data_IF_172072984912
#
_entry.id   IF_172072984912
#
_cell.length_a   1.000
_cell.length_b   1.000
_cell.length_c   1.000
_cell.angle_alpha   90.00
_cell.angle_beta   90.00
_cell.angle_gamma   90.00
#
_symmetry.space_group_name_H-M   'P 1'
#
loop_
_entity.id
_entity.type
_entity.pdbx_description
1 polymer ?
2 polymer ?
3 non-polymer ?
4 non-polymer ?
5 non-polymer ?
6 non-polymer ?
7 non-polymer ?
8 water ?
#
# COMPACT_ATOMS: atom_id res chain seq x y z
N UNK A 1 1.07 18.92 5.48
CA UNK A 1 2.41 18.47 5.00
C UNK A 1 2.35 16.97 4.84
N UNK A 2 3.07 16.45 3.87
CA UNK A 2 3.05 15.00 3.65
C UNK A 2 3.95 14.32 4.67
N UNK A 3 3.51 13.16 5.15
CA UNK A 3 4.21 12.41 6.18
C UNK A 3 4.16 10.93 5.77
N UNK A 4 5.31 10.30 5.74
CA UNK A 4 5.40 8.88 5.46
C UNK A 4 5.22 8.10 6.76
N UNK A 5 4.40 7.05 6.73
CA UNK A 5 4.24 6.13 7.84
C UNK A 5 4.70 4.76 7.39
N UNK A 6 5.63 4.20 8.15
CA UNK A 6 6.21 2.89 7.90
C UNK A 6 6.22 2.03 9.15
N UNK A 7 6.55 0.77 8.98
CA UNK A 7 6.61 -0.19 10.05
C UNK A 7 6.48 -1.56 9.44
N UNK A 8 6.89 -2.59 10.17
CA UNK A 8 6.74 -3.96 9.68
C UNK A 8 5.28 -4.28 9.36
N UNK A 9 5.06 -5.25 8.50
CA UNK A 9 3.72 -5.72 8.28
C UNK A 9 3.07 -6.12 9.62
N UNK A 10 1.79 -5.86 9.73
CA UNK A 10 0.95 -6.20 10.89
C UNK A 10 1.19 -5.29 12.09
N UNK A 11 1.96 -4.22 11.94
CA UNK A 11 2.20 -3.30 13.06
C UNK A 11 0.97 -2.51 13.46
N UNK A 12 0.09 -2.22 12.50
CA UNK A 12 -1.15 -1.49 12.73
C UNK A 12 -1.35 -0.26 11.87
N UNK A 13 -0.60 -0.12 10.78
CA UNK A 13 -0.64 1.09 9.97
C UNK A 13 -2.01 1.33 9.36
N UNK A 14 -2.61 0.30 8.78
CA UNK A 14 -3.93 0.44 8.17
C UNK A 14 -4.97 0.83 9.19
N UNK A 15 -4.90 0.20 10.35
CA UNK A 15 -5.86 0.44 11.42
C UNK A 15 -5.75 1.87 11.88
N UNK A 16 -4.54 2.39 12.02
CA UNK A 16 -4.34 3.78 12.38
C UNK A 16 -4.98 4.70 11.35
N UNK A 17 -4.69 4.47 10.07
CA UNK A 17 -5.25 5.32 9.03
C UNK A 17 -6.77 5.30 9.02
N UNK A 18 -7.38 4.17 9.29
CA UNK A 18 -8.83 4.10 9.29
C UNK A 18 -9.40 4.90 10.45
N UNK A 19 -8.75 4.84 11.60
CA UNK A 19 -9.20 5.65 12.73
C UNK A 19 -9.12 7.13 12.42
N UNK A 20 -8.01 7.53 11.80
CA UNK A 20 -7.84 8.93 11.45
C UNK A 20 -8.92 9.38 10.47
N UNK A 21 -9.29 8.50 9.54
CA UNK A 21 -10.37 8.80 8.62
C UNK A 21 -11.66 9.14 9.38
N UNK A 22 -11.96 8.37 10.41
CA UNK A 22 -13.19 8.57 11.16
C UNK A 22 -13.21 9.88 11.90
N UNK A 23 -12.05 10.37 12.34
CA UNK A 23 -12.00 11.60 13.11
C UNK A 23 -12.25 12.85 12.31
N UNK A 24 -12.10 12.76 10.99
CA UNK A 24 -12.27 13.93 10.12
C UNK A 24 -13.73 14.21 9.80
N UNK A 25 -14.03 15.49 9.60
CA UNK A 25 -15.38 15.90 9.20
C UNK A 25 -15.52 15.89 7.69
N UNK A 26 -14.41 16.04 6.97
CA UNK A 26 -14.39 15.97 5.52
C UNK A 26 -14.37 14.49 5.13
N UNK A 27 -15.47 14.04 4.51
CA UNK A 27 -15.54 12.69 3.97
C UNK A 27 -15.02 12.72 2.53
N UNK A 28 -14.42 11.61 2.11
CA UNK A 28 -13.72 11.54 0.84
C UNK A 28 -14.30 10.45 -0.06
N UNK A 29 -14.48 10.78 -1.33
CA UNK A 29 -14.99 9.85 -2.35
C UNK A 29 -13.87 8.84 -2.61
N UNK A 30 -14.20 7.56 -2.79
CA UNK A 30 -13.18 6.54 -3.07
C UNK A 30 -12.30 6.81 -4.31
N UNK A 31 -11.03 6.45 -4.17
CA UNK A 31 -9.99 6.60 -5.18
C UNK A 31 -9.29 5.25 -5.27
N UNK A 32 -8.78 4.87 -6.45
CA UNK A 32 -7.89 3.73 -6.54
C UNK A 32 -6.51 4.16 -6.13
N UNK A 33 -5.89 3.39 -5.24
CA UNK A 33 -4.53 3.64 -4.84
C UNK A 33 -4.26 3.37 -3.39
N UNK A 34 -3.20 3.97 -2.90
CA UNK A 34 -2.75 3.77 -1.53
C UNK A 34 -3.65 4.42 -0.51
N UNK A 35 -3.60 3.87 0.68
CA UNK A 35 -4.27 4.48 1.84
C UNK A 35 -3.51 5.71 2.29
N UNK A 36 -4.21 6.85 2.26
CA UNK A 36 -3.67 8.15 2.61
C UNK A 36 -4.78 8.90 3.31
N UNK A 37 -4.44 9.52 4.43
CA UNK A 37 -5.42 10.26 5.21
C UNK A 37 -4.86 11.59 5.63
N UNK A 38 -5.64 12.64 5.43
CA UNK A 38 -5.26 13.96 5.89
C UNK A 38 -6.00 14.27 7.18
N UNK A 39 -5.23 14.68 8.18
CA UNK A 39 -5.77 15.14 9.47
C UNK A 39 -5.64 16.64 9.46
N UNK A 40 -6.77 17.35 9.51
CA UNK A 40 -6.76 18.80 9.37
C UNK A 40 -7.04 19.49 10.69
N UNK A 41 -6.08 20.32 11.12
CA UNK A 41 -6.27 21.23 12.26
C UNK A 41 -6.28 22.67 11.75
N UNK A 42 -6.53 23.63 12.64
CA UNK A 42 -6.64 25.03 12.22
C UNK A 42 -5.34 25.55 11.56
N UNK A 43 -4.20 25.23 12.16
CA UNK A 43 -2.93 25.83 11.74
C UNK A 43 -1.94 24.84 11.09
N UNK A 44 -2.34 23.58 10.95
CA UNK A 44 -1.48 22.57 10.37
C UNK A 44 -2.35 21.40 9.88
N UNK A 45 -1.85 20.71 8.86
CA UNK A 45 -2.49 19.48 8.38
C UNK A 45 -1.40 18.44 8.16
N UNK A 46 -1.73 17.17 8.35
CA UNK A 46 -0.82 16.06 8.08
C UNK A 46 -1.48 15.17 7.06
N UNK A 47 -0.79 14.88 5.95
CA UNK A 47 -1.26 13.89 4.98
C UNK A 47 -0.38 12.65 5.10
N UNK A 48 -0.91 11.63 5.76
CA UNK A 48 -0.16 10.46 6.14
C UNK A 48 -0.36 9.34 5.12
N UNK A 49 0.74 8.82 4.56
CA UNK A 49 0.70 7.77 3.56
C UNK A 49 1.22 6.44 4.12
N UNK A 50 0.55 5.34 3.80
CA UNK A 50 1.12 3.98 3.90
C UNK A 50 1.59 3.54 2.49
N UNK A 51 2.86 3.75 2.19
CA UNK A 51 3.36 3.49 0.83
C UNK A 51 4.73 2.85 0.78
N UNK A 52 5.30 2.49 1.93
CA UNK A 52 6.56 1.74 1.95
C UNK A 52 6.31 0.26 2.15
N UNK A 53 7.42 -0.48 2.18
CA UNK A 53 7.42 -1.88 2.60
C UNK A 53 8.38 -2.82 1.91
N UNK A 54 8.77 -2.50 0.67
CA UNK A 54 9.70 -3.35 -0.07
C UNK A 54 10.86 -2.54 -0.59
N UNK A 55 12.04 -3.16 -0.59
CA UNK A 55 13.25 -2.42 -0.91
C UNK A 55 13.26 -1.81 -2.31
N UNK A 56 12.72 -2.51 -3.29
CA UNK A 56 12.81 -2.03 -4.67
C UNK A 56 12.01 -0.74 -4.91
N UNK A 57 10.99 -0.47 -4.09
CA UNK A 57 10.23 0.78 -4.24
C UNK A 57 10.67 1.91 -3.33
N UNK A 58 11.71 1.67 -2.52
CA UNK A 58 12.26 2.73 -1.67
C UNK A 58 12.64 3.99 -2.46
N UNK A 59 13.25 3.89 -3.63
CA UNK A 59 13.53 5.13 -4.36
C UNK A 59 12.31 6.03 -4.63
N UNK A 60 11.14 5.41 -4.84
CA UNK A 60 9.95 6.19 -5.13
C UNK A 60 9.53 7.02 -3.92
N UNK A 61 9.49 6.41 -2.72
CA UNK A 61 9.13 7.20 -1.56
C UNK A 61 10.28 8.10 -1.09
N UNK A 62 11.54 7.73 -1.35
CA UNK A 62 12.66 8.63 -1.02
C UNK A 62 12.46 9.92 -1.80
N UNK A 63 12.09 9.80 -3.07
CA UNK A 63 11.92 10.96 -3.92
C UNK A 63 10.65 11.71 -3.59
N UNK A 64 9.54 10.99 -3.36
CA UNK A 64 8.28 11.66 -3.13
C UNK A 64 8.31 12.42 -1.80
N UNK A 65 8.98 11.84 -0.81
CA UNK A 65 9.09 12.44 0.53
C UNK A 65 10.42 13.13 0.77
N UNK A 66 11.10 13.53 -0.29
CA UNK A 66 12.39 14.19 -0.13
C UNK A 66 12.21 15.47 0.68
N UNK A 67 13.11 15.70 1.62
CA UNK A 67 13.08 16.88 2.48
C UNK A 67 11.81 17.02 3.32
N UNK A 68 11.14 15.90 3.58
CA UNK A 68 9.96 15.91 4.42
C UNK A 68 10.37 16.12 5.88
N UNK A 69 9.41 16.61 6.65
CA UNK A 69 9.69 17.13 7.97
C UNK A 69 9.40 16.18 9.11
N UNK A 70 8.69 15.08 8.84
CA UNK A 70 8.34 14.11 9.87
C UNK A 70 8.19 12.71 9.31
N UNK A 71 8.46 11.71 10.14
CA UNK A 71 8.34 10.30 9.81
C UNK A 71 7.63 9.60 10.95
N UNK A 72 6.68 8.72 10.64
CA UNK A 72 5.98 7.94 11.64
C UNK A 72 6.39 6.50 11.49
N UNK A 73 6.86 5.88 12.56
CA UNK A 73 7.23 4.48 12.57
C UNK A 73 6.33 3.75 13.54
N UNK A 74 5.64 2.72 13.06
CA UNK A 74 4.70 1.96 13.87
C UNK A 74 5.30 0.64 14.21
N UNK A 75 5.24 0.24 15.48
CA UNK A 75 5.74 -1.04 15.94
C UNK A 75 4.68 -1.79 16.70
N UNK A 76 4.61 -3.10 16.50
CA UNK A 76 3.76 -3.98 17.28
C UNK A 76 4.46 -4.26 18.60
N UNK A 77 3.95 -3.66 19.67
CA UNK A 77 4.57 -3.77 21.00
C UNK A 77 4.51 -5.17 21.56
N UNK A 78 3.65 -6.00 21.01
CA UNK A 78 3.51 -7.38 21.46
C UNK A 78 4.44 -8.35 20.73
N UNK A 79 5.07 -7.91 19.65
CA UNK A 79 5.85 -8.81 18.80
C UNK A 79 7.33 -8.82 19.22
N UNK A 80 7.62 -9.60 20.25
CA UNK A 80 8.97 -9.64 20.77
C UNK A 80 9.90 -10.35 19.78
N UNK A 81 9.37 -11.30 19.01
CA UNK A 81 10.15 -12.05 18.01
C UNK A 81 10.72 -11.14 16.92
N UNK A 82 10.01 -10.07 16.58
CA UNK A 82 10.40 -9.20 15.47
C UNK A 82 10.84 -7.81 15.90
N UNK A 83 11.02 -7.56 17.19
CA UNK A 83 11.43 -6.21 17.60
C UNK A 83 12.83 -5.83 17.10
N UNK A 84 13.74 -6.78 17.06
CA UNK A 84 15.06 -6.48 16.52
C UNK A 84 15.00 -6.13 15.04
N UNK A 85 14.19 -6.86 14.28
CA UNK A 85 13.97 -6.57 12.88
C UNK A 85 13.35 -5.16 12.71
N UNK A 86 12.41 -4.80 13.57
CA UNK A 86 11.86 -3.45 13.54
C UNK A 86 12.95 -2.39 13.78
N UNK A 87 13.82 -2.63 14.76
CA UNK A 87 14.89 -1.71 15.03
C UNK A 87 15.78 -1.53 13.80
N UNK A 88 16.14 -2.64 13.18
CA UNK A 88 17.01 -2.58 12.00
C UNK A 88 16.34 -1.80 10.88
N UNK A 89 15.05 -2.01 10.68
CA UNK A 89 14.32 -1.28 9.64
C UNK A 89 14.21 0.19 9.97
N UNK A 90 13.98 0.52 11.23
CA UNK A 90 13.94 1.91 11.64
C UNK A 90 15.29 2.58 11.35
N UNK A 91 16.38 1.92 11.71
CA UNK A 91 17.69 2.53 11.53
C UNK A 91 18.00 2.76 10.03
N UNK A 92 17.52 1.88 9.17
CA UNK A 92 17.65 2.09 7.71
C UNK A 92 16.90 3.35 7.26
N UNK A 93 15.71 3.56 7.79
CA UNK A 93 14.97 4.75 7.47
C UNK A 93 15.75 6.00 7.90
N UNK A 94 16.35 5.95 9.08
CA UNK A 94 17.01 7.11 9.67
C UNK A 94 18.38 7.38 9.04
N UNK A 95 18.85 6.46 8.23
CA UNK A 95 20.11 6.63 7.48
C UNK A 95 19.87 7.27 6.11
N UNK A 96 18.61 7.36 5.67
CA UNK A 96 18.31 7.92 4.35
C UNK A 96 18.57 9.42 4.30
N UNK A 97 19.33 9.85 3.29
CA UNK A 97 19.58 11.27 3.11
C UNK A 97 18.33 12.11 3.00
N UNK A 98 17.30 11.55 2.36
CA UNK A 98 16.09 12.29 2.01
C UNK A 98 15.25 12.61 3.23
N UNK A 99 15.45 11.85 4.30
CA UNK A 99 14.66 11.98 5.51
C UNK A 99 15.51 12.53 6.65
N UNK A 100 16.67 13.09 6.32
CA UNK A 100 17.64 13.52 7.31
C UNK A 100 17.09 14.57 8.28
N UNK A 101 16.20 15.42 7.79
CA UNK A 101 15.63 16.50 8.60
C UNK A 101 14.29 16.15 9.22
N UNK A 102 13.84 14.91 9.07
CA UNK A 102 12.56 14.52 9.64
C UNK A 102 12.63 14.23 11.14
N UNK A 103 11.68 14.75 11.88
CA UNK A 103 11.50 14.33 13.27
C UNK A 103 10.83 12.95 13.23
N UNK A 104 11.00 12.17 14.30
CA UNK A 104 10.51 10.79 14.35
C UNK A 104 9.45 10.63 15.41
N UNK A 105 8.26 10.23 15.00
CA UNK A 105 7.23 9.80 15.93
C UNK A 105 7.11 8.31 15.85
N UNK A 106 7.30 7.60 16.97
CA UNK A 106 7.11 6.16 17.04
C UNK A 106 5.79 5.91 17.72
N UNK A 107 4.90 5.17 17.06
CA UNK A 107 3.68 4.64 17.69
C UNK A 107 3.99 3.23 18.19
N UNK A 108 4.04 3.05 19.49
CA UNK A 108 4.25 1.76 20.13
C UNK A 108 2.87 1.15 20.30
N UNK A 109 2.42 0.44 19.30
CA UNK A 109 1.03 0.02 19.14
C UNK A 109 0.72 -1.31 19.80
N UNK A 110 -0.57 -1.61 19.95
CA UNK A 110 -1.04 -2.84 20.56
C UNK A 110 -0.76 -2.91 22.05
N UNK A 111 -0.79 -1.75 22.71
CA UNK A 111 -0.61 -1.69 24.16
C UNK A 111 -1.74 -2.37 24.94
N UNK A 112 -2.83 -2.70 24.28
CA UNK A 112 -3.94 -3.43 24.88
C UNK A 112 -3.59 -4.90 25.17
N UNK A 113 -2.63 -5.45 24.43
CA UNK A 113 -2.35 -6.88 24.54
C UNK A 113 -1.61 -7.14 25.83
N UNK A 114 -2.00 -8.21 26.53
CA UNK A 114 -1.52 -8.45 27.88
C UNK A 114 -0.01 -8.59 28.02
N UNK A 115 0.66 -9.17 27.03
CA UNK A 115 2.12 -9.33 27.10
C UNK A 115 2.88 -8.26 26.34
N UNK A 116 2.23 -7.15 26.00
CA UNK A 116 2.91 -6.09 25.27
C UNK A 116 4.09 -5.50 26.03
N UNK A 117 5.16 -5.23 25.33
CA UNK A 117 6.29 -4.46 25.86
C UNK A 117 5.83 -3.05 26.20
N UNK A 118 6.23 -2.53 27.35
CA UNK A 118 5.90 -1.16 27.69
C UNK A 118 6.77 -0.14 26.95
N UNK A 119 6.45 1.14 27.12
CA UNK A 119 7.13 2.22 26.42
C UNK A 119 8.63 2.21 26.69
N UNK A 120 9.02 1.98 27.93
CA UNK A 120 10.45 1.91 28.28
C UNK A 120 11.16 0.75 27.57
N UNK A 121 10.50 -0.41 27.52
CA UNK A 121 11.07 -1.57 26.87
C UNK A 121 11.21 -1.34 25.35
N UNK A 122 10.21 -0.74 24.74
CA UNK A 122 10.27 -0.45 23.30
C UNK A 122 11.36 0.59 23.02
N UNK A 123 11.49 1.57 23.89
CA UNK A 123 12.53 2.59 23.73
C UNK A 123 13.90 1.91 23.72
N UNK A 124 14.09 0.96 24.62
CA UNK A 124 15.35 0.21 24.71
C UNK A 124 15.56 -0.63 23.46
N UNK A 125 14.55 -1.40 23.10
CA UNK A 125 14.69 -2.42 22.06
C UNK A 125 14.74 -1.81 20.66
N UNK A 126 14.22 -0.60 20.46
CA UNK A 126 14.35 0.12 19.20
C UNK A 126 15.57 1.03 19.16
N UNK A 127 16.33 1.08 20.25
CA UNK A 127 17.58 1.83 20.26
C UNK A 127 17.43 3.33 20.19
N UNK A 128 16.32 3.84 20.69
CA UNK A 128 16.02 5.26 20.53
C UNK A 128 16.99 6.17 21.30
N UNK A 129 17.53 5.70 22.42
CA UNK A 129 18.53 6.48 23.16
C UNK A 129 19.83 6.66 22.41
N UNK A 130 20.07 5.87 21.38
CA UNK A 130 21.26 6.03 20.54
C UNK A 130 21.19 7.17 19.53
N UNK A 131 19.99 7.72 19.28
CA UNK A 131 19.85 8.74 18.24
C UNK A 131 20.51 10.04 18.70
N UNK A 132 21.29 10.66 17.82
CA UNK A 132 22.06 11.86 18.20
C UNK A 132 21.46 13.15 17.66
N UNK A 133 21.09 13.14 16.39
CA UNK A 133 20.71 14.35 15.67
C UNK A 133 19.28 14.26 15.20
N UNK A 134 18.47 13.62 16.03
CA UNK A 134 17.09 13.36 15.69
C UNK A 134 16.22 13.74 16.87
N UNK A 135 15.24 14.59 16.62
CA UNK A 135 14.15 14.79 17.56
C UNK A 135 13.19 13.60 17.42
N UNK A 136 12.88 12.94 18.53
CA UNK A 136 12.04 11.73 18.51
C UNK A 136 11.14 11.66 19.73
N UNK A 137 10.08 10.88 19.58
CA UNK A 137 9.08 10.73 20.63
C UNK A 137 8.48 9.36 20.49
N UNK A 138 8.25 8.67 21.58
CA UNK A 138 7.53 7.41 21.57
C UNK A 138 6.16 7.61 22.21
N UNK A 139 5.14 7.29 21.44
CA UNK A 139 3.75 7.40 21.83
C UNK A 139 3.14 6.01 21.92
N UNK A 140 2.77 5.59 23.11
CA UNK A 140 2.03 4.37 23.32
C UNK A 140 0.63 4.51 22.71
N UNK A 141 0.18 3.48 22.00
CA UNK A 141 -1.10 3.51 21.33
C UNK A 141 -1.82 2.19 21.37
N UNK A 142 -3.14 2.29 21.17
CA UNK A 142 -3.95 1.14 20.78
C UNK A 142 -4.74 1.61 19.59
N UNK A 143 -4.38 1.13 18.40
CA UNK A 143 -5.03 1.60 17.20
C UNK A 143 -6.46 1.14 17.08
N UNK A 144 -6.82 0.03 17.70
CA UNK A 144 -8.20 -0.41 17.59
C UNK A 144 -9.14 0.48 18.39
N UNK A 145 -8.68 1.09 19.47
CA UNK A 145 -9.47 2.10 20.20
C UNK A 145 -9.24 3.54 19.74
N UNK A 146 -8.08 3.81 19.16
CA UNK A 146 -7.68 5.17 18.85
C UNK A 146 -6.87 5.87 19.91
N UNK A 147 -6.70 5.24 21.06
CA UNK A 147 -5.94 5.87 22.12
C UNK A 147 -4.47 6.09 21.74
N UNK A 148 -3.97 7.29 22.02
CA UNK A 148 -2.61 7.67 21.74
C UNK A 148 -2.39 8.34 20.41
N UNK A 149 -3.31 8.13 19.45
CA UNK A 149 -3.05 8.61 18.10
C UNK A 149 -2.98 10.12 18.00
N UNK A 150 -3.99 10.82 18.51
CA UNK A 150 -3.99 12.26 18.43
C UNK A 150 -2.94 12.89 19.34
N UNK A 151 -2.62 12.20 20.44
CA UNK A 151 -1.57 12.64 21.34
C UNK A 151 -0.21 12.66 20.63
N UNK A 152 0.05 11.62 19.83
CA UNK A 152 1.30 11.57 19.08
C UNK A 152 1.32 12.64 18.00
N UNK A 153 0.21 12.81 17.30
CA UNK A 153 0.12 13.84 16.27
C UNK A 153 0.22 15.25 16.87
N UNK A 154 -0.25 15.41 18.09
CA UNK A 154 -0.09 16.69 18.79
C UNK A 154 1.40 16.98 19.01
N UNK A 155 2.18 15.97 19.38
CA UNK A 155 3.61 16.20 19.55
C UNK A 155 4.23 16.60 18.23
N UNK A 156 3.87 15.87 17.18
CA UNK A 156 4.40 16.12 15.86
C UNK A 156 4.06 17.55 15.44
N UNK A 157 2.84 18.01 15.79
CA UNK A 157 2.47 19.41 15.57
C UNK A 157 3.37 20.31 16.41
N UNK A 158 3.57 19.94 17.68
CA UNK A 158 4.46 20.71 18.56
C UNK A 158 5.94 20.65 18.15
N UNK A 159 6.31 19.86 17.16
CA UNK A 159 7.67 19.92 16.62
C UNK A 159 7.66 20.67 15.31
N UNK A 160 6.49 20.78 14.68
CA UNK A 160 6.37 21.30 13.30
C UNK A 160 5.37 22.45 13.22
N UNK B 13 -27.48 -25.89 -9.73
CA UNK B 13 -28.64 -25.77 -8.81
C UNK B 13 -28.50 -24.54 -7.92
N UNK B 14 -29.27 -24.47 -6.84
CA UNK B 14 -29.29 -23.29 -5.97
C UNK B 14 -27.97 -23.07 -5.23
N UNK B 15 -27.18 -24.12 -5.08
CA UNK B 15 -25.96 -24.05 -4.31
C UNK B 15 -24.98 -23.02 -4.89
N UNK B 16 -24.91 -22.90 -6.21
CA UNK B 16 -23.95 -21.97 -6.82
C UNK B 16 -24.24 -20.50 -6.47
N UNK B 17 -25.50 -20.10 -6.53
CA UNK B 17 -25.89 -18.74 -6.20
C UNK B 17 -25.57 -18.45 -4.73
N UNK B 18 -25.77 -19.43 -3.85
CA UNK B 18 -25.45 -19.32 -2.43
C UNK B 18 -23.95 -19.14 -2.22
N UNK B 19 -23.14 -19.90 -2.93
CA UNK B 19 -21.70 -19.77 -2.85
C UNK B 19 -21.20 -18.41 -3.27
N UNK B 20 -21.82 -17.84 -4.31
CA UNK B 20 -21.45 -16.51 -4.76
C UNK B 20 -21.75 -15.44 -3.71
N UNK B 21 -22.92 -15.54 -3.09
CA UNK B 21 -23.27 -14.62 -2.01
C UNK B 21 -22.35 -14.78 -0.82
N UNK B 22 -22.03 -16.02 -0.47
CA UNK B 22 -21.06 -16.26 0.60
C UNK B 22 -19.69 -15.66 0.27
N UNK B 23 -19.25 -15.81 -0.99
CA UNK B 23 -18.00 -15.22 -1.43
C UNK B 23 -18.01 -13.70 -1.23
N UNK B 24 -19.10 -13.05 -1.64
CA UNK B 24 -19.24 -11.61 -1.48
C UNK B 24 -19.21 -11.18 -0.02
N UNK B 25 -19.77 -12.01 0.84
CA UNK B 25 -19.81 -11.75 2.27
C UNK B 25 -18.43 -11.96 2.92
N UNK B 26 -17.73 -13.01 2.49
CA UNK B 26 -16.44 -13.44 3.06
C UNK B 26 -15.77 -14.37 2.08
N UNK B 27 -14.85 -13.86 1.27
CA UNK B 27 -14.31 -14.65 0.16
C UNK B 27 -13.85 -16.05 0.52
N UNK B 28 -13.05 -16.21 1.55
CA UNK B 28 -12.55 -17.55 1.89
C UNK B 28 -13.71 -18.50 2.19
N UNK B 29 -14.78 -18.00 2.82
CA UNK B 29 -15.94 -18.83 3.09
C UNK B 29 -16.67 -19.25 1.81
N UNK B 30 -16.83 -18.33 0.88
CA UNK B 30 -17.43 -18.69 -0.39
C UNK B 30 -16.64 -19.78 -1.12
N UNK B 31 -15.32 -19.65 -1.15
CA UNK B 31 -14.47 -20.64 -1.78
C UNK B 31 -14.60 -21.97 -1.04
N UNK B 32 -14.56 -21.94 0.29
CA UNK B 32 -14.74 -23.15 1.12
C UNK B 32 -16.01 -23.88 0.73
N UNK B 33 -17.12 -23.14 0.68
CA UNK B 33 -18.43 -23.69 0.37
C UNK B 33 -18.46 -24.30 -1.04
N UNK B 34 -17.95 -23.60 -2.03
CA UNK B 34 -18.01 -24.08 -3.39
C UNK B 34 -17.15 -25.33 -3.54
N UNK B 35 -16.00 -25.37 -2.88
CA UNK B 35 -15.12 -26.54 -2.94
C UNK B 35 -15.77 -27.74 -2.25
N UNK B 36 -16.29 -27.52 -1.05
CA UNK B 36 -16.88 -28.62 -0.27
C UNK B 36 -18.06 -29.23 -1.00
N UNK B 37 -18.81 -28.40 -1.73
CA UNK B 37 -20.01 -28.85 -2.46
C UNK B 37 -19.72 -29.26 -3.92
N UNK B 38 -18.44 -29.43 -4.24
CA UNK B 38 -17.98 -29.92 -5.55
C UNK B 38 -18.44 -29.05 -6.71
N UNK B 39 -18.54 -27.76 -6.46
CA UNK B 39 -18.92 -26.81 -7.49
C UNK B 39 -17.71 -26.07 -8.04
N UNK B 40 -16.58 -26.21 -7.36
CA UNK B 40 -15.34 -25.57 -7.78
C UNK B 40 -14.20 -26.49 -7.35
N UNK B 41 -13.29 -26.77 -8.27
CA UNK B 41 -12.11 -27.54 -7.95
C UNK B 41 -11.12 -26.69 -7.14
N UNK B 42 -10.52 -27.29 -6.11
CA UNK B 42 -9.61 -26.59 -5.23
C UNK B 42 -8.18 -26.56 -5.78
N UNK B 43 -8.03 -25.88 -6.90
CA UNK B 43 -6.72 -25.58 -7.47
C UNK B 43 -6.61 -24.10 -7.73
N UNK B 44 -5.41 -23.57 -7.68
CA UNK B 44 -5.24 -22.13 -7.94
C UNK B 44 -5.79 -21.74 -9.29
N UNK B 45 -5.64 -22.62 -10.27
CA UNK B 45 -6.06 -22.31 -11.63
C UNK B 45 -7.57 -22.25 -11.72
N UNK B 46 -8.27 -23.21 -11.10
CA UNK B 46 -9.72 -23.18 -11.16
C UNK B 46 -10.33 -22.03 -10.34
N UNK B 47 -9.74 -21.72 -9.19
CA UNK B 47 -10.21 -20.60 -8.43
C UNK B 47 -9.99 -19.30 -9.22
N UNK B 48 -8.81 -19.17 -9.84
CA UNK B 48 -8.53 -17.99 -10.64
C UNK B 48 -9.51 -17.83 -11.79
N UNK B 49 -9.82 -18.92 -12.48
CA UNK B 49 -10.77 -18.87 -13.59
C UNK B 49 -12.15 -18.40 -13.12
N UNK B 50 -12.56 -18.89 -11.95
CA UNK B 50 -13.81 -18.48 -11.32
C UNK B 50 -13.82 -16.98 -11.04
N UNK B 51 -12.72 -16.45 -10.49
CA UNK B 51 -12.61 -15.05 -10.17
C UNK B 51 -12.52 -14.18 -11.40
N UNK B 52 -11.83 -14.65 -12.44
CA UNK B 52 -11.69 -13.90 -13.67
C UNK B 52 -13.03 -13.78 -14.40
N UNK B 53 -13.80 -14.86 -14.43
CA UNK B 53 -15.15 -14.80 -15.00
C UNK B 53 -16.00 -13.85 -14.16
N UNK B 54 -15.91 -13.98 -12.83
CA UNK B 54 -16.49 -13.00 -11.92
C UNK B 54 -18.01 -12.94 -11.87
N UNK B 55 -18.67 -14.03 -12.26
CA UNK B 55 -20.13 -14.06 -12.36
C UNK B 55 -20.81 -13.88 -11.00
N UNK B 56 -21.53 -12.79 -10.83
CA UNK B 56 -22.22 -12.52 -9.58
C UNK B 56 -21.32 -12.21 -8.40
N UNK B 57 -20.08 -11.86 -8.67
CA UNK B 57 -19.09 -11.55 -7.64
C UNK B 57 -18.81 -10.07 -7.57
N UNK B 58 -18.69 -9.60 -6.34
CA UNK B 58 -18.30 -8.22 -6.07
C UNK B 58 -16.80 -8.05 -6.29
N UNK B 59 -16.44 -7.06 -7.07
CA UNK B 59 -15.03 -6.84 -7.37
C UNK B 59 -14.21 -6.46 -6.14
N UNK B 60 -14.81 -5.84 -5.12
CA UNK B 60 -14.10 -5.64 -3.86
C UNK B 60 -13.73 -6.98 -3.21
N UNK B 61 -14.67 -7.91 -3.22
CA UNK B 61 -14.43 -9.24 -2.66
C UNK B 61 -13.35 -9.98 -3.44
N UNK B 62 -13.38 -9.87 -4.76
CA UNK B 62 -12.34 -10.50 -5.58
C UNK B 62 -10.98 -9.93 -5.20
N UNK B 63 -10.87 -8.61 -5.15
CA UNK B 63 -9.64 -7.96 -4.78
C UNK B 63 -9.13 -8.33 -3.41
N UNK B 64 -10.04 -8.43 -2.47
CA UNK B 64 -9.68 -8.80 -1.12
C UNK B 64 -9.09 -10.21 -1.07
N UNK B 65 -9.69 -11.13 -1.82
CA UNK B 65 -9.20 -12.49 -1.89
C UNK B 65 -7.80 -12.54 -2.52
N UNK B 66 -7.64 -11.86 -3.64
CA UNK B 66 -6.37 -11.85 -4.37
C UNK B 66 -5.27 -11.18 -3.56
N UNK B 67 -5.66 -10.33 -2.62
CA UNK B 67 -4.74 -9.60 -1.75
C UNK B 67 -4.31 -10.27 -0.47
N UNK B 68 -4.81 -11.45 -0.17
CA UNK B 68 -4.45 -12.12 1.06
C UNK B 68 -3.03 -12.68 0.96
N UNK B 69 -2.32 -12.69 2.09
CA UNK B 69 -0.91 -13.10 2.14
C UNK B 69 -0.66 -14.62 2.01
N UNK B 70 -1.71 -15.41 2.18
CA UNK B 70 -1.63 -16.87 2.27
C UNK B 70 -1.13 -17.52 0.97
N UNK B 71 -0.48 -18.68 1.08
CA UNK B 71 0.14 -19.35 -0.06
C UNK B 71 -0.84 -19.60 -1.20
N UNK B 72 -2.02 -20.11 -0.87
CA UNK B 72 -3.01 -20.41 -1.90
C UNK B 72 -3.39 -19.13 -2.62
N UNK B 73 -3.66 -18.09 -1.85
CA UNK B 73 -4.12 -16.84 -2.45
C UNK B 73 -3.07 -16.26 -3.38
N UNK B 74 -1.79 -16.37 -3.02
CA UNK B 74 -0.73 -15.89 -3.86
C UNK B 74 -0.67 -16.69 -5.18
N UNK B 75 -0.86 -18.00 -5.08
CA UNK B 75 -0.89 -18.87 -6.26
C UNK B 75 -2.11 -18.53 -7.12
N UNK B 76 -3.24 -18.22 -6.49
CA UNK B 76 -4.41 -17.78 -7.24
C UNK B 76 -4.13 -16.46 -7.94
N UNK B 77 -3.48 -15.53 -7.25
CA UNK B 77 -3.11 -14.26 -7.87
C UNK B 77 -2.27 -14.44 -9.12
N UNK B 78 -1.27 -15.31 -9.04
CA UNK B 78 -0.44 -15.54 -10.21
C UNK B 78 -1.23 -16.19 -11.34
N UNK B 79 -2.08 -17.16 -11.00
CA UNK B 79 -2.92 -17.77 -12.03
C UNK B 79 -3.93 -16.81 -12.64
N UNK B 80 -4.41 -15.86 -11.83
CA UNK B 80 -5.36 -14.85 -12.28
C UNK B 80 -4.71 -13.89 -13.28
N UNK B 81 -3.49 -13.46 -12.95
CA UNK B 81 -2.73 -12.62 -13.84
C UNK B 81 -2.45 -13.34 -15.17
N UNK B 82 -2.20 -14.64 -15.09
CA UNK B 82 -1.95 -15.46 -16.29
C UNK B 82 -3.14 -15.46 -17.25
N UNK B 83 -4.35 -15.26 -16.74
CA UNK B 83 -5.53 -15.18 -17.60
C UNK B 83 -5.74 -13.87 -18.35
N UNK B 84 -4.98 -12.84 -17.97
CA UNK B 84 -5.03 -11.57 -18.63
C UNK B 84 -4.08 -11.56 -19.82
N UNK B 85 -4.54 -10.93 -20.88
CA UNK B 85 -3.72 -10.69 -22.07
C UNK B 85 -3.36 -9.23 -22.13
N UNK B 86 -2.07 -8.90 -22.06
CA UNK B 86 -1.61 -7.53 -22.11
C UNK B 86 -0.81 -7.17 -23.38
N UNK B 87 -0.76 -8.06 -24.35
CA UNK B 87 0.01 -7.80 -25.57
C UNK B 87 -0.51 -6.57 -26.30
N UNK B 88 0.40 -5.74 -26.80
CA UNK B 88 0.08 -4.56 -27.62
C UNK B 88 -0.63 -3.47 -26.82
N UNK B 89 -0.45 -3.50 -25.51
CA UNK B 89 -0.94 -2.42 -24.64
C UNK B 89 0.22 -1.71 -24.03
N UNK B 90 0.11 -0.41 -23.85
CA UNK B 90 1.07 0.31 -23.03
C UNK B 90 0.79 0.03 -21.56
N UNK B 91 1.67 0.49 -20.67
CA UNK B 91 1.59 0.09 -19.28
C UNK B 91 0.30 0.54 -18.65
N UNK B 92 -0.13 1.78 -18.92
CA UNK B 92 -1.35 2.27 -18.32
C UNK B 92 -2.58 1.56 -18.89
N UNK B 93 -2.61 1.33 -20.18
CA UNK B 93 -3.71 0.56 -20.79
C UNK B 93 -3.83 -0.81 -20.14
N UNK B 94 -2.69 -1.48 -19.91
CA UNK B 94 -2.70 -2.80 -19.33
C UNK B 94 -3.16 -2.72 -17.87
N UNK B 95 -2.67 -1.72 -17.13
CA UNK B 95 -3.11 -1.56 -15.75
C UNK B 95 -4.61 -1.29 -15.70
N UNK B 96 -5.16 -0.51 -16.63
CA UNK B 96 -6.59 -0.24 -16.59
C UNK B 96 -7.38 -1.52 -16.77
N UNK B 97 -6.92 -2.37 -17.65
CA UNK B 97 -7.58 -3.67 -17.87
C UNK B 97 -7.48 -4.54 -16.62
N UNK B 98 -6.30 -4.61 -16.06
CA UNK B 98 -6.08 -5.43 -14.88
C UNK B 98 -6.95 -4.93 -13.73
N UNK B 99 -6.94 -3.62 -13.50
CA UNK B 99 -7.61 -3.03 -12.34
C UNK B 99 -9.10 -2.86 -12.57
N UNK B 100 -9.60 -3.24 -13.74
CA UNK B 100 -11.04 -3.34 -13.92
C UNK B 100 -11.55 -4.72 -13.48
N UNK B 101 -10.69 -5.73 -13.43
CA UNK B 101 -11.12 -7.08 -13.10
C UNK B 101 -11.28 -7.35 -11.61
N UNK B 102 -10.83 -6.42 -10.78
CA UNK B 102 -10.98 -6.49 -9.34
C UNK B 102 -10.75 -5.11 -8.80
N UNK B 103 -11.22 -4.84 -7.58
CA UNK B 103 -10.93 -3.58 -6.91
C UNK B 103 -9.62 -3.68 -6.17
N UNK B 104 -8.67 -2.83 -6.54
CA UNK B 104 -7.37 -2.80 -5.90
C UNK B 104 -7.53 -2.47 -4.41
N UNK B 105 -6.97 -3.30 -3.53
CA UNK B 105 -6.93 -2.94 -2.10
C UNK B 105 -6.09 -1.70 -1.88
N UNK B 106 -6.24 -1.08 -0.71
CA UNK B 106 -5.48 0.09 -0.36
C UNK B 106 -4.18 -0.22 0.37
N UNK B 107 -4.06 -1.36 1.00
CA UNK B 107 -2.85 -1.68 1.78
C UNK B 107 -1.63 -1.82 0.89
N UNK B 108 -0.55 -1.15 1.24
CA UNK B 108 0.59 -1.05 0.34
C UNK B 108 1.19 -2.41 -0.01
N UNK B 109 1.24 -3.35 0.92
CA UNK B 109 1.82 -4.66 0.61
C UNK B 109 0.98 -5.48 -0.29
N UNK B 110 -0.32 -5.26 -0.27
CA UNK B 110 -1.21 -5.94 -1.20
C UNK B 110 -1.00 -5.36 -2.58
N UNK B 111 -0.97 -4.03 -2.68
CA UNK B 111 -0.65 -3.36 -3.94
C UNK B 111 0.69 -3.83 -4.46
N UNK B 112 1.69 -3.98 -3.60
CA UNK B 112 3.03 -4.34 -4.01
C UNK B 112 3.00 -5.74 -4.66
N UNK B 113 2.36 -6.72 -4.01
CA UNK B 113 2.33 -8.08 -4.54
C UNK B 113 1.58 -8.09 -5.88
N UNK B 114 0.53 -7.33 -5.96
CA UNK B 114 -0.27 -7.26 -7.18
C UNK B 114 0.49 -6.62 -8.32
N UNK B 115 1.25 -5.58 -8.05
CA UNK B 115 2.02 -4.93 -9.10
C UNK B 115 3.19 -5.80 -9.54
N UNK B 116 3.82 -6.56 -8.64
CA UNK B 116 4.92 -7.44 -9.03
C UNK B 116 4.37 -8.56 -9.93
N UNK B 117 3.22 -9.12 -9.58
CA UNK B 117 2.61 -10.18 -10.39
C UNK B 117 2.20 -9.63 -11.75
N UNK B 118 1.55 -8.48 -11.75
CA UNK B 118 1.20 -7.79 -13.00
C UNK B 118 2.41 -7.56 -13.88
N UNK B 119 3.51 -7.08 -13.30
CA UNK B 119 4.66 -6.70 -14.10
C UNK B 119 5.26 -7.90 -14.80
N UNK B 120 5.34 -9.03 -14.13
CA UNK B 120 5.86 -10.23 -14.74
C UNK B 120 5.06 -10.56 -15.99
N UNK B 121 3.74 -10.48 -15.91
CA UNK B 121 2.89 -10.80 -17.05
C UNK B 121 2.98 -9.74 -18.13
N UNK B 122 3.02 -8.48 -17.76
CA UNK B 122 3.15 -7.41 -18.73
C UNK B 122 4.38 -7.60 -19.59
N UNK B 123 5.49 -7.90 -18.94
CA UNK B 123 6.77 -8.03 -19.64
C UNK B 123 6.77 -9.24 -20.55
N UNK B 124 6.21 -10.35 -20.11
CA UNK B 124 6.09 -11.54 -20.96
C UNK B 124 5.24 -11.24 -22.20
N UNK B 125 4.19 -10.45 -22.04
CA UNK B 125 3.28 -10.11 -23.13
C UNK B 125 3.84 -9.05 -24.05
N UNK B 126 4.79 -8.25 -23.56
CA UNK B 126 5.39 -7.16 -24.30
C UNK B 126 6.92 -7.18 -24.16
N UNK B 127 7.56 -8.17 -24.79
CA UNK B 127 9.02 -8.31 -24.62
C UNK B 127 9.76 -7.07 -25.12
N UNK B 128 10.78 -6.67 -24.40
CA UNK B 128 11.66 -5.59 -24.80
C UNK B 128 11.22 -4.20 -24.41
N UNK B 129 9.99 -4.04 -23.95
CA UNK B 129 9.52 -2.72 -23.54
C UNK B 129 10.27 -2.26 -22.28
N UNK B 130 10.44 -3.17 -21.33
CA UNK B 130 11.21 -2.89 -20.09
C UNK B 130 12.38 -3.85 -19.99
N UNK B 131 13.48 -3.37 -19.42
CA UNK B 131 14.69 -4.17 -19.45
C UNK B 131 14.75 -5.17 -18.32
N UNK B 132 13.86 -5.04 -17.36
CA UNK B 132 13.71 -6.04 -16.31
C UNK B 132 12.30 -6.01 -15.77
N UNK B 133 11.87 -7.11 -15.19
CA UNK B 133 10.58 -7.13 -14.55
C UNK B 133 10.58 -6.17 -13.36
N UNK B 134 11.70 -6.05 -12.65
CA UNK B 134 11.81 -5.09 -11.56
C UNK B 134 11.49 -3.67 -12.01
N UNK B 135 12.03 -3.27 -13.16
CA UNK B 135 11.77 -1.92 -13.66
C UNK B 135 10.26 -1.74 -13.89
N UNK B 136 9.63 -2.73 -14.52
CA UNK B 136 8.20 -2.66 -14.78
C UNK B 136 7.38 -2.63 -13.49
N UNK B 137 7.75 -3.43 -12.52
CA UNK B 137 7.04 -3.49 -11.23
C UNK B 137 7.15 -2.15 -10.51
N UNK B 138 8.36 -1.60 -10.45
CA UNK B 138 8.56 -0.34 -9.75
C UNK B 138 7.81 0.79 -10.46
N UNK B 139 7.89 0.83 -11.79
CA UNK B 139 7.12 1.83 -12.54
C UNK B 139 5.61 1.67 -12.33
N UNK B 140 5.12 0.43 -12.30
CA UNK B 140 3.70 0.20 -12.07
C UNK B 140 3.29 0.72 -10.70
N UNK B 141 4.08 0.45 -9.68
CA UNK B 141 3.83 0.96 -8.33
C UNK B 141 3.82 2.50 -8.35
N UNK B 142 4.75 3.08 -9.09
CA UNK B 142 4.83 4.51 -9.27
C UNK B 142 3.57 5.11 -9.90
N UNK B 143 3.02 4.42 -10.88
CA UNK B 143 1.78 4.82 -11.53
C UNK B 143 0.62 4.79 -10.53
N UNK B 144 0.57 3.79 -9.64
CA UNK B 144 -0.46 3.77 -8.59
C UNK B 144 -0.28 4.96 -7.64
N UNK B 145 0.96 5.25 -7.29
CA UNK B 145 1.27 6.43 -6.49
C UNK B 145 0.80 7.68 -7.18
N UNK B 146 1.03 7.78 -8.49
CA UNK B 146 0.56 8.95 -9.25
C UNK B 146 -0.95 9.06 -9.24
N UNK B 147 -1.67 7.97 -9.46
CA UNK B 147 -3.11 8.05 -9.43
C UNK B 147 -3.59 8.54 -8.07
N UNK B 148 -2.93 8.08 -7.01
CA UNK B 148 -3.24 8.49 -5.65
C UNK B 148 -3.00 9.99 -5.46
N UNK B 149 -1.83 10.45 -5.87
CA UNK B 149 -1.47 11.86 -5.73
C UNK B 149 -2.43 12.75 -6.51
N UNK B 150 -2.71 12.40 -7.76
CA UNK B 150 -3.50 13.27 -8.62
C UNK B 150 -4.98 13.25 -8.28
N UNK B 151 -5.49 12.13 -7.81
CA UNK B 151 -6.94 11.95 -7.72
C UNK B 151 -7.52 11.65 -6.33
N UNK B 152 -6.68 11.38 -5.34
CA UNK B 152 -7.17 11.21 -3.98
C UNK B 152 -7.32 12.61 -3.37
N UNK B 153 -8.54 13.02 -2.97
CA UNK B 153 -8.73 14.37 -2.45
C UNK B 153 -7.98 14.65 -1.15
N UNK B 154 -7.54 13.62 -0.44
CA UNK B 154 -6.70 13.85 0.72
C UNK B 154 -5.38 14.52 0.36
N UNK B 155 -4.93 14.38 -0.89
CA UNK B 155 -3.67 14.95 -1.34
C UNK B 155 -3.93 16.34 -1.94
N UNK B 156 -3.38 17.38 -1.33
CA UNK B 156 -3.79 18.74 -1.69
C UNK B 156 -3.10 19.33 -2.91
N UNK B 157 -1.77 19.36 -2.89
CA UNK B 157 -0.95 19.99 -3.92
C UNK B 157 -0.38 18.96 -4.91
N UNK B 158 -1.12 18.73 -5.99
CA UNK B 158 -0.83 17.68 -6.95
C UNK B 158 0.59 17.77 -7.55
N UNK B 159 1.10 16.61 -7.94
CA UNK B 159 2.39 16.47 -8.59
C UNK B 159 2.28 16.95 -10.03
N UNK B 160 3.19 17.82 -10.45
CA UNK B 160 3.31 18.15 -11.85
C UNK B 160 4.14 17.09 -12.59
N UNK B 161 4.18 17.21 -13.91
CA UNK B 161 4.96 16.28 -14.75
C UNK B 161 6.42 16.21 -14.33
N UNK B 162 7.07 17.36 -14.14
CA UNK B 162 8.48 17.38 -13.78
C UNK B 162 8.75 16.60 -12.50
N UNK B 163 7.89 16.78 -11.50
CA UNK B 163 8.02 16.07 -10.24
C UNK B 163 7.82 14.55 -10.41
N UNK B 164 6.89 14.14 -11.26
CA UNK B 164 6.69 12.71 -11.53
C UNK B 164 7.90 12.12 -12.25
N UNK B 165 8.45 12.86 -13.22
CA UNK B 165 9.65 12.40 -13.89
C UNK B 165 10.77 12.21 -12.87
N UNK B 166 10.94 13.16 -11.95
CA UNK B 166 11.98 13.09 -10.94
C UNK B 166 11.78 11.93 -9.98
N UNK B 167 10.53 11.59 -9.68
CA UNK B 167 10.22 10.54 -8.73
C UNK B 167 10.75 9.18 -9.22
N UNK B 168 10.79 9.04 -10.54
CA UNK B 168 11.21 7.78 -11.20
C UNK B 168 12.68 7.69 -11.55
N UNK B 169 13.48 8.69 -11.20
CA UNK B 169 14.89 8.60 -11.54
C UNK B 169 15.55 7.38 -10.91
N UNK B 170 16.38 6.70 -11.69
CA UNK B 170 17.18 5.60 -11.18
C UNK B 170 16.56 4.23 -11.25
N UNK B 171 15.27 4.14 -11.56
CA UNK B 171 14.57 2.85 -11.48
C UNK B 171 14.75 1.93 -12.67
N UNK B 172 15.39 2.42 -13.73
CA UNK B 172 15.70 1.61 -14.91
C UNK B 172 17.05 0.94 -14.72
N UNK B 173 17.08 -0.07 -13.85
CA UNK B 173 18.32 -0.75 -13.45
C UNK B 173 19.46 0.23 -13.19
N UNK B 174 19.16 1.25 -12.39
CA UNK B 174 20.15 2.23 -11.95
C UNK B 174 20.10 3.52 -12.74
N UNK B 175 19.53 3.45 -13.94
CA UNK B 175 19.41 4.62 -14.81
C UNK B 175 17.97 5.11 -14.92
N UNK B 176 17.73 5.95 -15.91
CA UNK B 176 16.43 6.56 -16.10
C UNK B 176 15.67 5.97 -17.27
N UNK B 177 14.35 6.04 -17.17
CA UNK B 177 13.44 5.73 -18.27
C UNK B 177 13.31 6.93 -19.21
N UNK B 178 12.87 6.71 -20.43
CA UNK B 178 12.69 7.84 -21.35
C UNK B 178 11.65 8.85 -20.84
N UNK B 179 11.94 10.14 -20.91
CA UNK B 179 11.00 11.18 -20.49
C UNK B 179 9.66 11.06 -21.24
N UNK B 180 9.70 10.73 -22.53
CA UNK B 180 8.50 10.61 -23.32
C UNK B 180 7.59 9.51 -22.78
N UNK B 181 8.17 8.40 -22.33
CA UNK B 181 7.35 7.34 -21.72
C UNK B 181 6.63 7.85 -20.47
N UNK B 182 7.39 8.50 -19.59
CA UNK B 182 6.85 9.00 -18.34
C UNK B 182 5.79 10.07 -18.60
N UNK B 183 6.02 10.92 -19.60
CA UNK B 183 5.01 11.92 -19.97
C UNK B 183 3.73 11.27 -20.46
N UNK B 184 3.83 10.24 -21.28
CA UNK B 184 2.66 9.58 -21.82
C UNK B 184 1.84 8.93 -20.69
N UNK B 185 2.52 8.33 -19.72
CA UNK B 185 1.84 7.69 -18.59
C UNK B 185 1.20 8.78 -17.71
N UNK B 186 1.95 9.83 -17.41
CA UNK B 186 1.45 10.94 -16.59
C UNK B 186 0.21 11.55 -17.21
N UNK B 187 0.29 11.89 -18.49
CA UNK B 187 -0.86 12.49 -19.16
C UNK B 187 -2.10 11.61 -19.13
N UNK B 188 -1.93 10.29 -19.31
CA UNK B 188 -3.07 9.39 -19.33
C UNK B 188 -3.78 9.35 -17.97
N UNK B 189 -2.99 9.25 -16.91
CA UNK B 189 -3.55 9.20 -15.55
C UNK B 189 -4.17 10.54 -15.17
N UNK B 190 -3.51 11.64 -15.55
CA UNK B 190 -4.06 12.95 -15.20
C UNK B 190 -5.41 13.15 -15.86
N UNK B 191 -5.52 12.73 -17.12
CA UNK B 191 -6.76 12.91 -17.89
C UNK B 191 -7.88 11.95 -17.48
N UNK B 192 -7.52 10.76 -17.02
CA UNK B 192 -8.49 9.74 -16.66
C UNK B 192 -7.98 8.92 -15.46
N UNK B 193 -8.56 9.11 -14.28
CA UNK B 193 -8.17 8.27 -13.14
C UNK B 193 -8.48 6.80 -13.42
N UNK B 194 -7.81 5.90 -12.70
CA UNK B 194 -8.25 4.51 -12.71
C UNK B 194 -9.71 4.49 -12.23
N UNK B 195 -10.58 3.88 -13.03
CA UNK B 195 -12.01 3.85 -12.74
C UNK B 195 -12.32 2.94 -11.56
N UNK B 196 -13.26 3.34 -10.71
CA UNK B 196 -13.68 2.47 -9.62
C UNK B 196 -14.52 1.37 -10.26
N UNK B 197 -14.07 0.11 -10.22
CA UNK B 197 -14.71 -0.97 -10.97
C UNK B 197 -16.17 -1.21 -10.66
N UNK B 198 -16.92 -1.52 -11.70
CA UNK B 198 -18.33 -1.84 -11.58
C UNK B 198 -18.47 -3.35 -11.80
N UNK B 199 -19.25 -3.98 -10.92
CA UNK B 199 -19.58 -5.40 -11.01
C UNK B 199 -21.10 -5.60 -11.02
#
# INVERSE_FOLDING_TARGET
>A
MRILMVGLDAAGKTTILYKLKLGEIVTTIPTIGFNVETVEYKNISFTVWDVGGQDKIRPLWRHYFQNTQGLIFVVDSNDRERVNEAREELMRMLAEDELRDAVLLVFANKQDLPNAMNAAEITDKLGLHSLRHRNWYIQATCATSGDGLYEGLDWLSNQLRNQK
>B
LEANEGSKTLQRNRKMAMGRKKFNMDPKKGIQFLVENELLQNTPEEIARFLYKGEGLNKTAIGDYLGEREELNLAVLHAFVDLHEFTDLNLVQALRQFLWSFRLPGKAQKIDRMMEAFAQRYCLCNPGVFQSTDTCYVLSYSVIMLNTDLHNPNVRDKMGLERFVAMNRGINEGGDLPEELLRNLYDSIRNEPFKIPEDDGND
#
